data_IF_972077021512
#
_entry.id   IF_972077021512
#
_cell.length_a   1.000
_cell.length_b   1.000
_cell.length_c   1.000
_cell.angle_alpha   90.00
_cell.angle_beta   90.00
_cell.angle_gamma   90.00
#
_symmetry.space_group_name_H-M   'P 1'
#
loop_
_entity.id
_entity.type
_entity.pdbx_description
1 polymer ?
#
# COMPACT_ATOMS: atom_id res chain seq x y z
N UNK A 1 -9.30 -13.22 3.64
CA UNK A 1 -8.93 -13.98 2.27
C UNK A 1 -8.19 -13.12 1.53
N UNK A 2 -7.12 -13.54 0.69
CA UNK A 2 -6.41 -12.84 -0.07
C UNK A 2 -6.14 -13.20 -1.67
N UNK A 3 -6.23 -13.02 -2.41
CA UNK A 3 -6.14 -13.70 -3.31
C UNK A 3 -5.52 -12.89 -4.42
N UNK A 4 -4.01 -13.11 -5.09
CA UNK A 4 -3.67 -12.19 -6.02
C UNK A 4 -3.68 -12.97 -7.24
N UNK A 5 -3.15 -12.08 -8.77
CA UNK A 5 -2.94 -12.83 -9.87
C UNK A 5 -2.18 -11.99 -10.75
N UNK A 6 -0.87 -12.33 -11.55
CA UNK A 6 0.02 -11.33 -11.98
C UNK A 6 -0.79 -10.74 -13.19
N UNK A 7 -0.43 -9.65 -13.80
CA UNK A 7 -0.92 -9.56 -15.40
C UNK A 7 -0.01 -10.01 -16.58
N UNK A 8 -0.65 -10.15 -17.58
CA UNK A 8 0.00 -11.14 -18.71
C UNK A 8 -0.58 -12.28 -19.00
N UNK A 9 -0.03 -13.20 -20.07
CA UNK A 9 -0.65 -14.67 -19.76
C UNK A 9 0.09 -15.42 -18.82
N UNK A 10 0.76 -15.42 -18.28
CA UNK A 10 1.27 -16.43 -17.17
C UNK A 10 -0.25 -16.31 -16.13
N UNK A 11 0.03 -17.43 -15.44
CA UNK A 11 -1.36 -18.21 -14.40
C UNK A 11 -0.39 -17.84 -12.87
N UNK A 12 0.47 -17.17 -12.74
CA UNK A 12 1.52 -17.28 -11.15
C UNK A 12 0.15 -16.31 -10.39
N UNK A 13 -0.57 -17.31 -9.46
CA UNK A 13 -1.47 -16.20 -8.79
C UNK A 13 -1.05 -17.07 -7.08
N UNK A 14 -1.42 -16.41 -6.27
CA UNK A 14 -1.53 -16.67 -4.70
C UNK A 14 -2.77 -16.44 -3.95
N UNK A 15 -2.90 -17.40 -2.97
CA UNK A 15 -4.38 -18.06 -2.51
C UNK A 15 -3.72 -17.61 -1.24
N UNK A 16 -4.11 -17.22 0.24
CA UNK A 16 -4.16 -17.01 1.66
C UNK A 16 -5.60 -16.58 2.25
N UNK A 17 -5.71 -17.40 3.35
CA UNK A 17 -6.77 -17.40 3.90
C UNK A 17 -5.94 -17.16 5.75
N UNK A 18 -6.35 -16.56 6.51
CA UNK A 18 -5.36 -16.10 7.41
C UNK A 18 -6.82 -15.80 8.80
N UNK A 19 -6.34 -16.46 9.84
CA UNK A 19 -7.23 -16.50 11.08
C UNK A 19 -5.87 -15.54 12.29
N UNK A 20 -6.95 -14.77 13.04
CA UNK A 20 -6.05 -14.29 14.09
C UNK A 20 -5.97 -12.47 13.86
N UNK A 21 -4.80 -11.84 13.76
CA UNK A 21 -4.83 -10.41 14.18
C UNK A 21 -3.23 -10.36 13.91
N UNK A 22 -2.84 -9.04 13.74
CA UNK A 22 -1.47 -8.10 13.63
C UNK A 22 -0.68 -8.79 15.35
N UNK A 23 -1.80 -8.70 16.52
CA UNK A 23 -1.23 -8.99 17.86
C UNK A 23 -1.65 -10.42 18.40
N UNK A 24 -2.42 -11.35 17.72
CA UNK A 24 -2.54 -12.75 18.48
C UNK A 24 -1.95 -13.55 17.23
N UNK A 25 -1.23 -14.49 18.28
CA UNK A 25 -0.61 -15.73 17.76
C UNK A 25 -1.10 -16.52 18.81
N UNK A 26 -2.55 -17.16 18.70
CA UNK A 26 -2.35 -18.28 19.92
C UNK A 26 -1.42 -19.82 19.75
N UNK A 27 -0.81 -19.74 20.35
CA UNK A 27 0.48 -21.15 19.88
C UNK A 27 -0.13 -21.93 19.83
N UNK A 28 -1.40 -22.32 20.26
CA UNK A 28 -1.79 -23.69 20.68
C UNK A 28 -2.90 -23.62 19.83
N UNK A 29 -3.33 -22.73 18.95
CA UNK A 29 -4.70 -23.45 18.04
C UNK A 29 -4.24 -24.51 16.92
N UNK A 30 -5.17 -24.82 16.58
CA UNK A 30 -5.41 -26.10 15.85
C UNK A 30 -5.17 -25.81 14.40
N UNK A 31 -4.85 -26.29 13.17
CA UNK A 31 -4.83 -26.39 12.18
C UNK A 31 -6.00 -25.27 11.72
N UNK A 32 -5.98 -24.43 11.04
CA UNK A 32 -6.99 -23.97 9.93
C UNK A 32 -7.79 -24.71 8.94
N UNK A 33 -7.39 -25.58 8.40
CA UNK A 33 -7.78 -26.12 7.47
C UNK A 33 -8.52 -26.54 7.15
N UNK A 34 -8.72 -27.29 8.78
CA UNK A 34 -9.73 -29.11 8.66
C UNK A 34 -11.19 -28.01 9.21
N UNK A 35 -10.86 -26.77 9.44
CA UNK A 35 -12.40 -26.69 10.42
C UNK A 35 -12.88 -25.67 9.62
N UNK A 36 -12.20 -25.32 8.08
CA UNK A 36 -12.94 -24.41 7.37
C UNK A 36 -14.26 -25.17 6.82
N UNK A 37 -15.13 -23.84 6.66
CA UNK A 37 -16.63 -24.21 6.27
C UNK A 37 -17.22 -23.69 5.38
N UNK A 38 -17.90 -24.14 4.18
CA UNK A 38 -18.87 -22.92 2.78
C UNK A 38 -19.51 -23.49 3.24
N UNK A 39 -20.62 -22.20 3.66
CA UNK A 39 -21.87 -22.94 3.87
C UNK A 39 -22.53 -23.77 4.60
N UNK A 40 -21.59 -24.22 5.70
CA UNK A 40 -21.52 -25.06 6.73
C UNK A 40 -21.00 -26.08 6.67
N UNK A 41 -21.00 -26.60 5.15
CA UNK A 41 -19.88 -27.74 4.72
C UNK A 41 -18.25 -27.71 4.95
N UNK A 42 -18.16 -28.72 5.13
CA UNK A 42 -16.43 -29.07 5.22
C UNK A 42 -16.13 -28.65 4.06
N UNK A 43 -14.67 -27.67 3.82
CA UNK A 43 -14.21 -27.02 2.77
C UNK A 43 -13.32 -28.11 2.55
N UNK A 44 -13.17 -29.16 1.58
CA UNK A 44 -12.39 -30.32 1.50
C UNK A 44 -11.05 -29.44 0.56
N UNK A 45 -9.27 -29.84 0.96
CA UNK A 45 -8.03 -28.77 0.35
C UNK A 45 -7.34 -30.65 -0.10
N UNK A 46 -7.39 -30.45 -1.23
CA UNK A 46 -5.65 -31.41 -1.22
C UNK A 46 -4.89 -30.06 -0.32
N UNK A 47 -4.37 -30.89 0.67
CA UNK A 47 -3.29 -30.41 1.20
C UNK A 47 -1.86 -30.26 1.10
N UNK A 48 -1.60 -31.61 0.02
CA UNK A 48 -0.13 -31.63 -0.46
C UNK A 48 -0.12 -30.02 -1.16
N UNK A 49 -0.93 -29.66 -1.91
CA UNK A 49 -0.59 -27.83 -2.47
C UNK A 49 -0.61 -27.04 -1.87
N UNK A 50 -0.82 -27.18 0.04
CA UNK A 50 -1.17 -26.23 0.69
C UNK A 50 -0.47 -25.79 1.73
N UNK A 51 0.47 -24.49 1.82
CA UNK A 51 1.39 -24.15 3.36
C UNK A 51 0.18 -24.30 4.51
N UNK A 52 0.07 -25.28 5.23
CA UNK A 52 -0.88 -24.52 6.79
C UNK A 52 0.15 -24.32 7.62
N UNK A 53 -0.66 -23.64 8.38
CA UNK A 53 -0.22 -23.43 10.02
C UNK A 53 -1.21 -23.10 10.46
N UNK A 54 -1.08 -23.04 11.76
CA UNK A 54 -2.52 -22.85 13.21
C UNK A 54 -3.09 -21.47 12.75
N UNK A 55 -2.74 -20.89 11.77
CA UNK A 55 -3.37 -19.08 11.16
C UNK A 55 -3.33 -19.11 9.80
N UNK A 56 -2.28 -19.74 9.37
CA UNK A 56 -2.01 -19.40 7.60
C UNK A 56 -2.29 -20.37 6.79
N UNK A 57 -3.33 -20.49 6.15
CA UNK A 57 -3.37 -21.44 4.84
C UNK A 57 -3.11 -20.79 3.54
N UNK A 58 -1.98 -20.76 2.90
CA UNK A 58 -1.57 -20.82 1.93
C UNK A 58 -1.47 -21.58 0.79
N UNK A 59 -1.41 -21.24 -0.83
CA UNK A 59 -1.04 -21.94 -1.69
C UNK A 59 -0.69 -20.98 -3.08
N UNK A 60 0.18 -21.39 -3.88
CA UNK A 60 0.52 -20.63 -5.05
C UNK A 60 0.34 -21.97 -6.32
N UNK A 61 -0.05 -23.07 -5.91
CA UNK A 61 -0.95 -23.98 -6.93
C UNK A 61 -1.86 -23.94 -7.70
N UNK A 62 -2.12 -23.72 -9.15
CA UNK A 62 -3.03 -23.34 -9.99
C UNK A 62 -4.45 -23.50 -9.93
N UNK A 63 -3.72 -25.09 -9.86
CA UNK A 63 -5.19 -25.72 -9.47
C UNK A 63 -5.60 -26.05 -8.29
N UNK A 64 -4.93 -26.26 -7.06
CA UNK A 64 -5.56 -25.81 -5.93
C UNK A 64 -6.43 -24.53 -6.02
N UNK A 65 -5.74 -23.50 -6.58
CA UNK A 65 -6.53 -22.44 -6.52
C UNK A 65 -7.42 -22.01 -7.01
N UNK A 66 -7.85 -23.00 -8.39
CA UNK A 66 -8.95 -23.24 -8.99
C UNK A 66 -9.93 -23.94 -8.53
N UNK A 67 -9.32 -25.03 -7.97
CA UNK A 67 -10.54 -26.00 -7.17
C UNK A 67 -11.39 -25.62 -6.12
N UNK A 68 -10.26 -24.71 -5.54
CA UNK A 68 -11.07 -23.96 -4.15
C UNK A 68 -11.59 -22.93 -4.91
N UNK A 69 -11.53 -21.55 -6.11
CA UNK A 69 -12.37 -20.85 -6.52
C UNK A 69 -13.97 -21.53 -7.00
N UNK A 70 -14.21 -23.28 -7.71
CA UNK A 70 -15.05 -23.36 -8.22
C UNK A 70 -15.83 -23.83 -7.06
N UNK A 71 -15.17 -23.92 -5.65
CA UNK A 71 -16.06 -24.45 -4.51
C UNK A 71 -16.70 -23.01 -3.95
N UNK A 72 -16.26 -21.89 -3.73
CA UNK A 72 -16.87 -21.02 -3.02
C UNK A 72 -17.11 -19.56 -4.05
N UNK A 73 -17.14 -19.77 -5.40
CA UNK A 73 -17.59 -18.78 -6.06
C UNK A 73 -19.26 -18.35 -5.99
N UNK A 74 -20.10 -19.01 -5.92
CA UNK A 74 -21.27 -19.15 -5.34
C UNK A 74 -21.81 -19.40 -4.51
N UNK A 75 -20.96 -19.68 -3.20
CA UNK A 75 -20.89 -19.59 -1.77
C UNK A 75 -21.47 -18.33 -1.05
N UNK A 76 -22.04 -18.37 -0.05
CA UNK A 76 -22.32 -17.35 1.05
C UNK A 76 -21.45 -17.27 1.45
N UNK A 77 -20.76 -17.47 2.49
CA UNK A 77 -19.79 -17.35 3.32
C UNK A 77 -18.69 -18.62 3.49
N UNK A 78 -17.23 -18.45 3.86
CA UNK A 78 -16.29 -19.41 4.47
C UNK A 78 -16.72 -18.87 6.31
N UNK A 79 -17.17 -20.44 6.84
CA UNK A 79 -17.07 -19.70 8.12
C UNK A 79 -15.97 -20.78 8.87
N UNK A 80 -15.71 -20.48 10.41
CA UNK A 80 -14.68 -21.58 10.86
C UNK A 80 -15.71 -22.49 11.85
N UNK A 81 -15.28 -23.81 12.13
CA UNK A 81 -16.24 -24.98 12.80
C UNK A 81 -16.41 -24.38 14.44
N UNK A 82 -16.77 -24.27 14.54
CA UNK A 82 -16.60 -24.31 16.52
C UNK A 82 -15.65 -23.33 16.97
N UNK A 83 -15.67 -22.15 16.42
CA UNK A 83 -14.64 -21.20 16.22
C UNK A 83 -15.89 -19.56 15.70
N UNK A 84 -15.01 -18.18 15.99
CA UNK A 84 -15.64 -16.86 15.56
C UNK A 84 -14.60 -16.71 14.27
N UNK A 85 -15.07 -16.53 13.35
CA UNK A 85 -14.55 -16.22 12.02
C UNK A 85 -15.51 -16.60 10.29
N UNK A 86 -16.30 -15.55 10.22
CA UNK A 86 -16.61 -15.38 8.93
C UNK A 86 -16.12 -14.71 7.44
N UNK A 87 -15.96 -15.04 6.35
CA UNK A 87 -15.71 -14.23 5.76
C UNK A 87 -17.02 -14.21 4.49
N UNK A 88 -17.43 -13.14 4.00
CA UNK A 88 -18.73 -12.87 3.39
C UNK A 88 -18.00 -13.29 2.23
N UNK A 89 -18.81 -14.08 1.22
CA UNK A 89 -18.58 -14.60 -0.19
C UNK A 89 -19.25 -13.73 -1.07
N UNK A 90 -20.04 -12.80 -0.76
CA UNK A 90 -21.02 -12.11 -1.33
C UNK A 90 -20.01 -11.13 -2.28
N UNK A 91 -20.80 -11.06 -3.81
CA UNK A 91 -19.90 -10.42 -4.60
C UNK A 91 -18.78 -10.85 -4.71
N UNK A 92 -17.86 -12.11 -4.31
CA UNK A 92 -16.61 -12.89 -5.03
C UNK A 92 -16.56 -13.11 -6.53
N UNK A 93 -17.59 -13.48 -6.59
CA UNK A 93 -17.39 -14.00 -8.29
C UNK A 93 -17.91 -12.69 -8.93
N UNK A 94 -18.52 -11.98 -9.03
CA UNK A 94 -18.67 -10.55 -9.64
C UNK A 94 -16.88 -10.17 -9.42
N UNK A 95 -15.97 -10.31 -8.61
CA UNK A 95 -14.90 -9.27 -8.59
C UNK A 95 -14.19 -10.26 -8.94
N UNK A 96 -14.03 -11.29 -9.51
CA UNK A 96 -13.68 -12.48 -10.20
C UNK A 96 -13.66 -12.29 -11.57
N UNK A 97 -14.77 -11.84 -12.14
CA UNK A 97 -14.77 -11.86 -13.18
C UNK A 97 -14.22 -10.33 -13.58
N UNK A 98 -14.48 -9.61 -12.54
CA UNK A 98 -13.90 -7.69 -12.87
C UNK A 98 -12.53 -8.17 -13.05
N UNK A 99 -11.95 -8.91 -12.26
CA UNK A 99 -10.51 -8.97 -12.35
C UNK A 99 -9.90 -10.03 -14.03
N UNK A 100 -10.45 -10.82 -13.79
CA UNK A 100 -10.53 -11.52 -15.38
C UNK A 100 -10.97 -10.19 -16.86
N UNK A 101 -12.13 -9.44 -16.42
CA UNK A 101 -11.97 -8.63 -17.55
C UNK A 101 -11.03 -7.24 -17.64
N UNK A 102 -10.64 -6.86 -16.24
CA UNK A 102 -9.27 -6.07 -16.41
C UNK A 102 -8.26 -6.38 -16.96
N UNK A 103 -7.70 -7.69 -16.81
CA UNK A 103 -7.01 -8.65 -17.11
C UNK A 103 -6.90 -8.94 -18.71
N UNK A 104 -8.12 -8.77 -18.98
CA UNK A 104 -8.85 -9.17 -20.81
C UNK A 104 -8.91 -10.57 -21.00
N UNK A 105 -8.81 -11.66 -20.17
CA UNK A 105 -9.13 -13.11 -19.95
C UNK A 105 -10.13 -13.59 -20.10
N UNK A 106 -11.74 -12.74 -20.02
CA UNK A 106 -12.61 -13.55 -20.64
C UNK A 106 -12.65 -13.80 -21.46
N UNK A 107 -13.34 -15.32 -21.62
CA UNK A 107 -13.18 -16.38 -22.81
C UNK A 107 -11.80 -17.21 -23.02
N UNK A 108 -10.75 -16.90 -22.22
CA UNK A 108 -9.81 -17.76 -22.33
C UNK A 108 -10.02 -19.00 -21.39
N UNK A 109 -8.88 -19.85 -21.52
CA UNK A 109 -8.69 -21.09 -20.84
C UNK A 109 -8.40 -20.48 -19.40
N UNK A 110 -7.47 -19.82 -19.20
CA UNK A 110 -7.17 -18.68 -18.03
C UNK A 110 -7.77 -18.20 -17.05
N UNK A 111 -9.03 -17.86 -17.35
CA UNK A 111 -10.58 -17.08 -16.97
C UNK A 111 -10.62 -17.83 -15.59
N UNK A 112 -11.24 -17.36 -14.84
CA UNK A 112 -11.82 -17.49 -13.17
C UNK A 112 -12.83 -18.09 -13.43
N UNK A 113 -13.61 -17.34 -14.27
CA UNK A 113 -15.36 -17.14 -13.67
C UNK A 113 -15.94 -17.93 -15.34
N UNK A 114 -15.44 -16.83 -16.51
CA UNK A 114 -16.12 -16.92 -17.57
C UNK A 114 -14.87 -17.73 -18.64
N UNK A 115 -14.64 -19.15 -18.67
CA UNK A 115 -13.63 -19.44 -19.36
C UNK A 115 -14.44 -20.00 -20.69
N UNK A 116 -13.07 -20.10 -21.34
CA UNK A 116 -13.45 -20.61 -22.96
C UNK A 116 -11.91 -20.93 -23.37
N UNK A 117 -12.20 -21.07 -24.57
CA UNK A 117 -11.18 -22.10 -25.77
C UNK A 117 -9.84 -21.13 -26.05
N UNK A 118 -9.94 -19.84 -25.97
CA UNK A 118 -8.80 -18.96 -26.12
C UNK A 118 -7.63 -18.98 -25.36
N UNK A 119 -6.33 -19.41 -25.92
CA UNK A 119 -5.32 -19.91 -25.40
C UNK A 119 -4.60 -19.09 -24.47
N UNK A 120 -3.93 -19.09 -23.46
CA UNK A 120 -3.28 -18.38 -22.45
C UNK A 120 -2.56 -17.09 -23.05
N UNK A 121 -2.09 -17.19 -24.33
CA UNK A 121 -1.06 -16.03 -25.16
C UNK A 121 -1.94 -14.97 -25.96
N UNK A 122 -3.38 -15.10 -25.59
CA UNK A 122 -4.27 -14.77 -25.78
C UNK A 122 -4.57 -13.43 -25.09
N UNK A 123 -3.90 -13.53 -23.67
CA UNK A 123 -3.91 -12.38 -22.91
C UNK A 123 -2.68 -11.48 -22.82
N UNK A 124 -3.30 -10.17 -22.75
CA UNK A 124 -2.39 -8.77 -23.04
C UNK A 124 -1.07 -9.29 -22.15
N UNK A 125 0.34 -8.89 -22.51
CA UNK A 125 1.14 -8.81 -21.18
C UNK A 125 0.95 -7.86 -20.22
N UNK A 126 1.67 -7.70 -19.18
CA UNK A 126 1.61 -7.04 -18.12
C UNK A 126 1.93 -5.43 -18.74
N UNK A 127 1.21 -4.09 -18.52
CA UNK A 127 1.59 -2.53 -19.18
C UNK A 127 3.01 -2.50 -18.30
N UNK A 128 3.65 -2.16 -19.11
CA UNK A 128 5.01 -1.59 -18.95
C UNK A 128 5.17 -0.42 -17.56
N UNK A 129 5.58 -0.38 -16.33
CA UNK A 129 5.73 0.73 -15.18
C UNK A 129 5.98 1.86 -16.01
N UNK A 130 5.42 3.13 -15.26
CA UNK A 130 6.07 4.38 -16.21
C UNK A 130 7.34 4.58 -15.43
N UNK A 131 8.13 5.26 -16.11
CA UNK A 131 9.16 5.89 -14.95
C UNK A 131 9.45 6.86 -14.61
N UNK A 132 9.62 6.89 -12.91
CA UNK A 132 9.76 8.39 -12.75
C UNK A 132 11.46 8.51 -12.37
N UNK A 133 11.87 9.56 -13.23
CA UNK A 133 13.01 10.11 -12.97
C UNK A 133 13.90 10.21 -11.94
N UNK A 134 14.57 9.64 -11.42
CA UNK A 134 15.71 9.70 -10.76
C UNK A 134 16.44 10.79 -10.90
N UNK A 135 16.88 11.95 -9.74
CA UNK A 135 18.19 12.93 -9.99
C UNK A 135 19.05 12.32 -9.83
N UNK A 136 20.25 12.26 -10.91
CA UNK A 136 21.53 11.78 -10.29
C UNK A 136 22.27 12.57 -10.75
N UNK A 137 23.45 12.99 -10.14
CA UNK A 137 24.05 11.90 -9.19
C UNK A 137 22.91 12.06 -7.79
N UNK A 138 23.24 11.23 -6.77
CA UNK A 138 23.09 11.53 -5.02
C UNK A 138 23.75 12.67 -4.99
N UNK A 139 22.45 13.43 -3.79
CA UNK A 139 23.15 14.56 -3.82
C UNK A 139 24.31 14.35 -2.61
N UNK A 140 24.93 15.27 -2.61
CA UNK A 140 25.97 15.36 -1.33
C UNK A 140 25.41 16.27 -0.11
N UNK A 141 25.91 15.23 0.78
CA UNK A 141 25.39 15.79 2.47
C UNK A 141 25.75 16.91 2.35
N UNK A 142 24.26 17.40 3.41
CA UNK A 142 24.80 18.82 3.91
C UNK A 142 25.65 19.00 4.59
N UNK A 143 26.13 20.05 4.43
CA UNK A 143 27.64 20.53 5.67
C UNK A 143 26.99 20.47 7.08
N UNK A 144 27.91 21.01 7.76
CA UNK A 144 27.54 21.41 9.22
C UNK A 144 26.62 23.32 8.82
N UNK A 145 27.36 23.75 8.61
CA UNK A 145 26.67 25.25 8.24
C UNK A 145 25.30 24.91 7.05
N UNK A 146 25.36 24.64 6.16
CA UNK A 146 24.18 24.32 5.47
C UNK A 146 23.07 23.93 6.37
N UNK A 147 23.39 22.81 6.84
CA UNK A 147 22.20 22.58 8.11
C UNK A 147 21.88 23.23 8.92
N UNK A 148 22.85 24.08 9.74
CA UNK A 148 22.42 25.14 10.09
C UNK A 148 21.37 25.89 10.12
N UNK A 149 22.22 26.52 9.32
CA UNK A 149 21.29 27.53 7.84
C UNK A 149 19.78 27.29 7.56
N UNK A 150 19.43 26.39 7.53
CA UNK A 150 18.05 25.72 6.52
C UNK A 150 17.61 25.31 7.89
N UNK A 151 18.34 25.07 9.08
CA UNK A 151 17.26 24.99 10.47
C UNK A 151 16.92 26.19 10.86
N UNK A 152 17.72 27.00 10.56
CA UNK A 152 17.30 28.59 11.35
C UNK A 152 16.38 29.27 10.56
N UNK A 153 16.20 28.57 9.22
CA UNK A 153 15.19 29.19 8.52
C UNK A 153 14.01 28.73 8.45
N UNK A 154 13.99 26.85 8.69
CA UNK A 154 12.45 26.33 8.81
C UNK A 154 12.15 26.78 9.85
N UNK A 155 12.95 26.95 11.65
CA UNK A 155 12.34 27.69 12.56
C UNK A 155 11.86 29.15 12.33
N UNK A 156 12.54 29.93 11.57
CA UNK A 156 12.13 30.93 11.46
C UNK A 156 10.51 30.71 10.51
N UNK A 157 10.87 30.47 9.73
CA UNK A 157 9.50 30.10 9.01
C UNK A 157 7.90 29.37 9.67
N UNK A 158 8.36 28.60 10.41
CA UNK A 158 7.45 28.11 11.43
C UNK A 158 6.53 28.55 12.12
N UNK A 159 7.54 29.28 12.70
CA UNK A 159 7.07 30.74 13.73
C UNK A 159 6.77 31.61 12.99
N UNK A 160 6.07 31.94 11.75
CA UNK A 160 5.14 32.69 10.98
C UNK A 160 4.54 31.90 9.84
N UNK A 161 3.98 31.26 10.41
CA UNK A 161 3.48 29.76 9.94
C UNK A 161 2.33 29.96 10.67
N UNK A 162 1.01 29.53 9.75
CA UNK A 162 -0.45 29.55 10.77
C UNK A 162 -0.28 28.04 10.95
N UNK A 163 -0.28 27.55 12.45
CA UNK A 163 -0.13 25.92 12.52
C UNK A 163 -0.30 26.43 13.95
N UNK A 164 -1.35 24.94 13.98
CA UNK A 164 -2.29 25.12 15.47
C UNK A 164 -1.30 24.11 16.71
N UNK A 165 -0.04 23.26 15.86
CA UNK A 165 0.63 22.76 16.83
C UNK A 165 1.24 23.90 17.75
N UNK A 166 1.60 23.18 18.94
CA UNK A 166 2.71 24.07 20.19
C UNK A 166 3.50 24.09 19.26
N UNK A 167 4.85 25.22 19.57
CA UNK A 167 5.82 25.46 19.10
C UNK A 167 7.24 24.77 19.55
N UNK A 168 6.73 24.09 21.01
CA UNK A 168 7.51 23.19 21.86
C UNK A 168 7.65 21.87 21.40
N UNK A 169 6.35 21.48 20.19
CA UNK A 169 6.33 20.23 19.52
C UNK A 169 6.85 20.23 18.40
N UNK A 170 6.75 21.34 17.70
CA UNK A 170 7.25 21.47 16.19
C UNK A 170 8.84 21.00 16.34
N UNK A 171 8.74 19.92 14.97
CA UNK A 171 10.07 19.40 14.62
C UNK A 171 10.24 19.88 13.14
N UNK A 172 11.29 20.80 12.85
CA UNK A 172 12.10 21.16 11.85
C UNK A 172 13.01 20.13 11.40
N UNK A 173 13.10 19.41 10.37
CA UNK A 173 13.97 18.21 9.75
C UNK A 173 14.50 18.24 8.62
N UNK A 174 15.32 18.40 8.08
CA UNK A 174 16.21 19.02 6.79
C UNK A 174 17.05 17.70 6.36
N UNK A 175 16.49 17.51 4.76
CA UNK A 175 17.29 16.21 4.39
C UNK A 175 17.75 17.50 2.54
N UNK A 176 18.83 16.13 2.11
CA UNK A 176 19.61 16.84 1.11
C UNK A 176 18.54 16.25 0.23
N UNK A 177 18.31 17.64 -1.08
CA UNK A 177 17.33 16.73 -1.94
C UNK A 177 18.16 16.57 -3.52
N UNK A 178 18.75 17.43 -3.73
CA UNK A 178 20.17 17.33 -4.84
C UNK A 178 21.18 18.25 -4.48
N UNK A 179 22.24 18.47 -5.06
CA UNK A 179 23.33 19.35 -4.90
C UNK A 179 22.83 21.09 -4.59
N UNK A 180 21.81 21.43 -5.22
CA UNK A 180 21.43 22.78 -4.86
C UNK A 180 19.94 23.25 -4.27
N UNK A 181 19.65 22.08 -3.58
CA UNK A 181 18.20 21.94 -3.13
C UNK A 181 18.16 21.06 -1.97
N UNK A 182 17.19 21.25 -0.81
CA UNK A 182 17.59 20.70 0.55
C UNK A 182 15.78 20.73 0.34
N UNK A 183 15.29 19.83 0.96
CA UNK A 183 14.22 18.80 1.47
C UNK A 183 13.69 19.65 2.92
N UNK A 184 12.76 20.66 2.93
CA UNK A 184 12.59 20.98 4.73
C UNK A 184 10.95 20.31 5.05
N UNK A 185 11.18 19.48 5.74
CA UNK A 185 9.63 19.21 6.73
C UNK A 185 9.56 19.41 7.99
N UNK A 186 8.14 20.22 8.60
CA UNK A 186 7.42 20.50 9.56
C UNK A 186 6.05 20.22 9.70
N UNK A 187 6.15 19.54 11.29
CA UNK A 187 5.17 19.67 11.91
C UNK A 187 3.81 20.71 11.86
N UNK A 188 2.68 20.49 11.39
CA UNK A 188 2.08 21.70 11.99
C UNK A 188 0.74 21.69 12.58
N UNK A 189 0.13 20.54 12.32
CA UNK A 189 -0.76 20.23 13.76
C UNK A 189 -0.37 18.44 13.94
N UNK A 190 -1.24 18.60 14.65
CA UNK A 190 -1.39 16.75 15.55
C UNK A 190 -2.62 16.71 15.95
N UNK A 191 -3.41 15.49 15.10
CA UNK A 191 -4.70 14.75 15.61
C UNK A 191 -3.86 13.55 16.71
N UNK A 192 -5.57 12.50 17.06
CA UNK A 192 -4.80 11.45 17.87
C UNK A 192 -3.53 10.64 17.96
N UNK A 193 -3.52 10.59 16.25
CA UNK A 193 -2.91 9.60 16.03
C UNK A 193 -1.97 10.01 14.52
N UNK A 194 -2.45 11.26 14.04
CA UNK A 194 -1.20 11.44 13.04
C UNK A 194 -1.18 12.79 13.27
N UNK A 195 0.30 13.58 12.33
CA UNK A 195 0.53 15.07 12.54
C UNK A 195 0.51 15.07 10.82
N UNK A 196 0.23 16.67 10.72
CA UNK A 196 -0.15 16.99 9.21
C UNK A 196 1.24 18.00 9.33
N UNK A 197 2.04 17.31 8.06
CA UNK A 197 3.38 18.00 7.92
C UNK A 197 3.25 19.15 7.14
N UNK A 198 3.90 20.70 6.98
CA UNK A 198 4.18 21.15 5.94
C UNK A 198 5.80 20.72 4.84
N UNK A 199 5.48 20.76 4.01
CA UNK A 199 6.82 20.61 3.15
C UNK A 199 7.28 21.29 2.09
N UNK A 200 8.56 21.88 2.12
CA UNK A 200 9.29 22.98 0.71
C UNK A 200 10.65 22.54 0.36
N UNK A 201 10.77 22.60 -0.84
CA UNK A 201 11.90 22.36 -1.31
C UNK A 201 12.22 23.55 -1.32
N UNK A 202 13.78 23.78 -0.65
CA UNK A 202 14.32 24.71 -0.63
C UNK A 202 15.84 25.42 -1.00
N UNK A 203 16.29 26.26 -1.56
CA UNK A 203 18.11 26.32 -2.15
C UNK A 203 18.83 25.67 -0.72
N UNK A 204 20.11 25.54 -1.23
CA UNK A 204 21.21 24.94 0.01
C UNK A 204 22.06 26.50 0.30
N UNK A 205 21.96 27.36 -0.83
CA UNK A 205 22.42 28.17 -0.42
C UNK A 205 21.95 29.84 -0.14
N UNK A 206 22.19 30.76 0.67
CA UNK A 206 21.44 31.88 1.12
C UNK A 206 21.36 32.98 0.12
N UNK A 207 20.28 33.84 -0.85
CA UNK A 207 19.23 34.09 0.17
C UNK A 207 18.55 32.90 -0.07
N UNK A 208 17.79 32.68 0.46
CA UNK A 208 16.75 30.75 0.56
C UNK A 208 15.45 31.30 0.10
N UNK A 209 15.39 30.67 -1.29
CA UNK A 209 14.62 30.32 -2.11
C UNK A 209 13.32 29.12 -2.19
N UNK A 210 12.40 29.68 -1.79
CA UNK A 210 11.53 27.91 -0.59
C UNK A 210 10.07 27.91 -1.60
N UNK A 211 9.72 26.67 -2.13
CA UNK A 211 8.74 26.32 -2.51
C UNK A 211 7.83 25.19 -1.80
N UNK A 212 6.70 25.22 -0.99
CA UNK A 212 5.82 24.55 -0.50
C UNK A 212 5.55 23.93 -1.70
N UNK A 213 5.33 22.38 -1.02
CA UNK A 213 5.10 20.99 -1.82
C UNK A 213 3.40 21.11 -1.62
N UNK A 214 2.87 20.70 -2.28
CA UNK A 214 1.49 20.17 -2.69
C UNK A 214 1.52 19.05 -3.74
N UNK A 215 0.93 17.38 -2.98
CA UNK A 215 1.13 16.46 -3.75
C UNK A 215 -0.12 16.07 -4.07
N UNK A 216 -0.69 15.80 -5.37
CA UNK A 216 -1.84 15.54 -6.23
C UNK A 216 -1.33 13.77 -6.94
N UNK A 217 -2.63 13.07 -6.54
CA UNK A 217 -2.70 11.80 -6.79
C UNK A 217 -2.55 11.86 -8.74
N UNK A 218 -2.62 11.06 -9.36
CA UNK A 218 -2.74 10.98 -10.97
C UNK A 218 -4.07 10.46 -11.50
N UNK A 219 -4.65 9.70 -10.44
CA UNK A 219 -5.74 9.24 -10.30
C UNK A 219 -6.66 9.32 -9.48
N UNK A 220 -7.87 8.80 -9.32
CA UNK A 220 -8.91 9.30 -8.67
C UNK A 220 -8.89 8.14 -7.30
N UNK A 221 -8.62 8.23 -6.13
CA UNK A 221 -8.54 7.56 -5.04
C UNK A 221 -10.17 6.94 -4.78
N UNK A 222 -10.27 6.21 -4.35
CA UNK A 222 -11.96 5.53 -3.23
C UNK A 222 -12.17 6.68 -2.53
N UNK A 223 -11.83 7.42 -2.09
CA UNK A 223 -12.03 8.73 -0.96
C UNK A 223 -12.64 9.91 -2.26
N UNK A 224 -12.09 9.91 -3.71
CA UNK A 224 -12.70 10.85 -4.79
C UNK A 224 -11.61 12.19 -4.29
N UNK A 225 -10.50 12.31 -3.66
CA UNK A 225 -9.92 13.50 -3.34
C UNK A 225 -8.24 13.20 -3.83
N UNK A 226 -8.29 13.82 -4.79
CA UNK A 226 -7.11 13.57 -5.59
C UNK A 226 -5.94 14.63 -4.96
N UNK A 227 -6.01 15.60 -3.94
CA UNK A 227 -5.11 16.33 -2.97
C UNK A 227 -4.76 15.56 -1.94
N UNK A 228 -3.46 15.31 -1.43
CA UNK A 228 -3.49 14.71 -0.21
C UNK A 228 -2.75 15.79 0.90
N UNK A 229 -2.94 15.68 1.92
CA UNK A 229 -2.65 15.95 3.06
C UNK A 229 -0.82 15.05 3.28
N UNK A 230 -0.48 16.16 4.01
CA UNK A 230 1.53 15.84 3.98
C UNK A 230 1.53 14.73 5.22
N UNK A 231 0.17 13.74 5.73
CA UNK A 231 0.23 13.15 6.98
C UNK A 231 1.83 12.39 7.43
N UNK A 232 2.34 12.58 8.65
CA UNK A 232 3.63 12.00 9.10
C UNK A 232 4.41 11.78 8.18
N UNK A 233 4.79 12.90 7.49
CA UNK A 233 5.95 12.99 6.55
C UNK A 233 7.09 12.44 6.61
N UNK A 234 7.84 12.00 6.01
CA UNK A 234 9.35 11.51 6.05
C UNK A 234 9.98 11.50 5.16
N UNK A 235 11.21 11.02 5.03
CA UNK A 235 11.67 11.01 3.54
C UNK A 235 13.39 9.86 3.55
N UNK A 236 13.35 9.05 2.90
CA UNK A 236 13.44 8.32 2.93
C UNK A 236 15.15 8.50 2.05
N UNK A 237 16.31 8.48 2.59
CA UNK A 237 17.38 9.41 1.75
C UNK A 237 18.09 8.00 0.80
N UNK A 238 17.81 6.69 1.56
CA UNK A 238 18.08 5.71 0.88
C UNK A 238 17.63 4.96 -0.68
N UNK A 239 15.88 5.55 -0.59
CA UNK A 239 15.26 5.32 -1.87
C UNK A 239 15.12 7.04 -2.59
N UNK A 240 15.71 7.98 -1.77
CA UNK A 240 15.12 9.46 -2.84
C UNK A 240 13.84 9.45 -2.33
N UNK A 241 12.81 8.97 -1.39
CA UNK A 241 11.36 9.20 -1.38
C UNK A 241 11.23 9.58 -0.14
N UNK A 242 9.88 10.59 -0.44
CA UNK A 242 8.92 11.59 0.40
C UNK A 242 8.25 10.24 0.58
N UNK A 243 8.22 10.43 2.34
CA UNK A 243 6.79 9.10 2.64
C UNK A 243 5.74 10.08 3.21
N UNK A 244 4.23 9.59 3.01
CA UNK A 244 3.10 10.02 3.79
C UNK A 244 2.58 8.69 4.10
N UNK A 245 2.27 8.71 5.21
CA UNK A 245 1.23 7.48 6.24
C UNK A 245 0.00 8.00 6.91
N UNK A 246 -0.97 8.38 6.50
CA UNK A 246 -2.20 8.98 7.37
C UNK A 246 -2.69 7.20 7.41
N UNK A 247 -2.51 7.23 8.92
CA UNK A 247 -3.35 6.45 9.48
C UNK A 247 -4.53 6.57 9.41
N UNK A 248 -5.50 5.44 9.65
CA UNK A 248 -7.27 5.34 9.89
C UNK A 248 -7.40 5.67 11.63
N UNK A 249 -6.61 5.00 12.34
CA UNK A 249 -6.81 4.61 14.06
C UNK A 249 -4.85 4.43 14.38
N UNK A 250 -5.08 4.85 15.62
CA UNK A 250 -3.82 4.75 15.85
C UNK A 250 -2.67 2.99 16.58
N UNK A 251 -3.04 2.66 15.84
CA UNK A 251 -3.06 1.03 15.26
C UNK A 251 -1.89 0.96 13.93
N UNK A 252 -2.61 1.68 13.27
CA UNK A 252 -1.98 1.67 11.56
C UNK A 252 -2.31 0.39 11.32
N UNK A 253 -3.52 -0.40 11.63
CA UNK A 253 -3.75 -0.85 10.32
C UNK A 253 -4.83 -0.56 9.25
N UNK A 254 -5.24 0.46 9.50
CA UNK A 254 -5.86 0.83 8.16
C UNK A 254 -4.82 2.55 7.65
N UNK A 255 -5.56 2.45 6.52
CA UNK A 255 -5.11 4.25 6.55
C UNK A 255 -4.71 3.91 4.81
N UNK A 256 -3.90 5.38 4.38
CA UNK A 256 -3.05 5.53 3.06
C UNK A 256 -1.71 6.13 3.28
N UNK A 257 -0.89 4.93 2.35
CA UNK A 257 0.67 5.16 2.61
C UNK A 257 1.37 5.44 1.19
N UNK A 258 2.07 6.67 0.86
CA UNK A 258 2.35 7.15 -0.36
C UNK A 258 4.16 7.22 -0.50
N UNK A 259 4.51 7.16 -1.50
CA UNK A 259 5.96 7.56 -1.81
C UNK A 259 6.54 8.13 -2.88
N UNK A 260 7.00 8.96 -2.98
CA UNK A 260 6.98 10.13 -3.84
C UNK A 260 8.59 10.61 -4.35
N UNK A 261 8.78 10.64 -5.24
CA UNK A 261 10.22 10.72 -5.80
C UNK A 261 10.46 11.96 -6.65
N UNK A 262 11.47 12.61 -5.92
CA UNK A 262 11.59 14.34 -7.05
C UNK A 262 12.44 14.05 -8.18
N UNK A 263 11.69 14.45 -9.19
CA UNK A 263 12.41 14.44 -10.72
C UNK A 263 13.50 15.59 -11.52
N UNK A 264 13.91 16.33 -10.32
CA UNK A 264 14.09 17.63 -10.64
C UNK A 264 13.72 18.89 -10.56
N UNK A 265 11.96 18.99 -10.92
CA UNK A 265 11.15 19.71 -10.62
C UNK A 265 9.76 19.82 -10.14
N UNK A 266 9.40 18.80 -9.82
CA UNK A 266 8.25 18.07 -8.82
C UNK A 266 8.35 16.71 -8.25
N UNK A 267 7.92 16.20 -6.77
CA UNK A 267 7.42 15.21 -6.49
C UNK A 267 6.61 14.25 -7.49
N UNK A 268 6.69 13.57 -8.03
CA UNK A 268 6.05 12.09 -8.88
C UNK A 268 5.78 11.02 -7.76
N UNK A 269 4.64 10.34 -8.28
CA UNK A 269 3.51 9.00 -7.04
C UNK A 269 4.64 7.99 -7.97
N UNK A 270 5.68 7.23 -6.68
CA UNK A 270 6.46 6.48 -6.92
C UNK A 270 5.17 4.98 -6.45
N UNK A 271 4.27 4.95 -5.76
CA UNK A 271 3.93 4.16 -5.13
C UNK A 271 3.06 4.33 -3.80
N UNK A 272 1.51 4.24 -4.18
CA UNK A 272 0.01 4.67 -3.65
C UNK A 272 -0.39 3.28 -3.10
N UNK A 273 -0.84 2.81 -1.41
CA UNK A 273 -0.66 1.85 -0.91
C UNK A 273 -2.14 2.51 0.21
N UNK A 274 -3.50 1.38 0.05
CA UNK A 274 -4.24 1.85 1.05
C UNK A 274 -5.23 0.37 1.18
N UNK A 275 -5.58 0.97 2.56
CA UNK A 275 -6.35 -0.24 3.38
C UNK A 275 -7.78 0.53 3.76
N UNK A 276 -8.51 0.79 3.24
CA UNK A 276 -9.83 1.42 3.63
C UNK A 276 -10.76 0.86 5.14
N UNK A 277 -10.10 0.17 5.39
CA UNK A 277 -10.77 -1.09 6.94
C UNK A 277 -9.94 -1.34 7.41
N UNK A 278 -10.05 -1.05 8.66
CA UNK A 278 -9.44 -0.85 9.86
C UNK A 278 -10.08 -2.25 10.57
N UNK A 279 -9.12 -3.25 10.43
CA UNK A 279 -9.12 -4.95 10.78
C UNK A 279 -8.68 -5.78 11.57
N UNK A 280 -7.16 -5.00 11.54
CA UNK A 280 -5.97 -5.34 12.86
C UNK A 280 -5.66 -6.62 12.08
N UNK A 281 -5.35 -6.51 10.56
CA UNK A 281 -4.54 -7.05 9.88
C UNK A 281 -3.65 -7.01 9.31
N UNK A 282 -3.73 -6.34 8.50
CA UNK A 282 -2.63 -5.36 7.96
C UNK A 282 -1.56 -4.21 8.53
N UNK A 283 -0.40 -4.26 8.84
CA UNK A 283 0.28 -3.21 9.00
C UNK A 283 0.52 -2.58 7.58
N UNK A 284 0.88 -0.97 7.64
CA UNK A 284 0.64 0.04 6.57
C UNK A 284 1.80 -1.02 5.43
N UNK A 285 2.92 -1.66 5.71
CA UNK A 285 4.03 -2.32 4.77
C UNK A 285 3.30 -3.40 4.02
N UNK A 286 2.10 -3.66 4.33
CA UNK A 286 1.45 -4.77 3.67
C UNK A 286 -0.17 -4.31 3.28
N UNK A 287 -0.30 -3.53 2.67
CA UNK A 287 -1.70 -2.62 2.59
C UNK A 287 -1.92 -2.80 0.73
N UNK A 288 -2.82 -3.07 0.15
CA UNK A 288 -2.77 -3.19 -1.19
C UNK A 288 -2.41 -2.22 -1.60
N UNK A 289 -1.63 -2.54 -2.93
CA UNK A 289 -0.98 -1.09 -3.57
C UNK A 289 -1.55 -1.30 -4.99
N UNK A 290 -2.29 0.00 -4.97
CA UNK A 290 -3.20 0.51 -5.95
C UNK A 290 -2.65 1.08 -7.07
N UNK A 291 -0.76 1.76 -6.55
CA UNK A 291 -0.48 2.11 -7.71
C UNK A 291 1.17 1.86 -7.56
N UNK A 292 1.94 1.99 -8.83
CA UNK A 292 3.66 1.90 -8.99
C UNK A 292 3.70 2.20 -10.40
N UNK A 293 4.82 3.18 -9.84
CA UNK A 293 5.90 3.08 -10.67
C UNK A 293 7.35 3.03 -10.63
N UNK A 294 8.07 3.12 -12.14
CA UNK A 294 9.77 2.47 -11.36
C UNK A 294 10.52 3.39 -11.27
#
# INVERSE_FOLDING_TARGET
MTLTRSAGARTDATLRIDLGNMTIAEPKAPPIAPRLLVDGEPLTLDLAKWQETPHHLKTSDADAINGFLDKVANADAITLAKGRGSISLAGLKASLLFIDSQQQRVGSETAWIKKGDDPPLSVPPAPALKEVTLTNPTPTPLTQVELSDLLDYGTWRMNNSQCSLDPARREVRVFALSDDKALLITGCEAGAYNVVDLVWVVSRQKPFAARQIRLKLPFTPGSGNTELELMNAGYDETNKELTTLAKGRGVGDCGVATRWRFDGQRFRLVRYAEEPTCDEWNASSSWPTLWVTK
#
